data_IF_235008843671
#
_entry.id   IF_235008843671
#
_cell.length_a   1.000
_cell.length_b   1.000
_cell.length_c   1.000
_cell.angle_alpha   90.00
_cell.angle_beta   90.00
_cell.angle_gamma   90.00
#
_symmetry.space_group_name_H-M   'P 1'
#
loop_
_entity.id
_entity.type
_entity.pdbx_description
1 polymer ?
#
# COMPACT_ATOMS: atom_id res chain seq x y z
N UNK A 1 -17.34 20.41 19.12
CA UNK A 1 -16.96 18.87 19.21
C UNK A 1 -18.48 18.61 18.10
N UNK A 2 -18.25 17.72 17.58
CA UNK A 2 -19.69 17.39 16.76
C UNK A 2 -20.17 15.73 17.47
N UNK A 3 -20.83 15.93 18.00
CA UNK A 3 -21.83 14.37 18.56
C UNK A 3 -21.80 13.92 17.61
N UNK A 4 -20.94 12.19 17.48
CA UNK A 4 -21.03 11.61 16.35
C UNK A 4 -22.77 11.03 17.06
N UNK A 5 -24.12 11.53 16.36
CA UNK A 5 -24.90 10.95 16.36
C UNK A 5 -24.75 9.30 15.81
N UNK A 6 -24.05 8.38 15.66
CA UNK A 6 -23.97 6.97 15.42
C UNK A 6 -22.45 6.26 15.09
N UNK A 7 -21.86 5.63 16.45
CA UNK A 7 -20.82 4.85 16.33
C UNK A 7 -20.74 4.25 15.31
N UNK A 8 -21.62 3.52 14.60
CA UNK A 8 -21.28 2.18 13.74
C UNK A 8 -21.30 2.55 12.43
N UNK A 9 -20.06 3.11 11.88
CA UNK A 9 -19.56 3.42 10.45
C UNK A 9 -19.76 2.64 9.73
N UNK A 10 -20.63 2.89 8.79
CA UNK A 10 -21.22 1.63 7.50
C UNK A 10 -20.37 1.86 6.40
N UNK A 11 -19.47 3.06 6.02
CA UNK A 11 -19.35 3.32 5.43
C UNK A 11 -17.88 4.21 5.54
N UNK A 12 -16.87 4.05 4.68
CA UNK A 12 -15.78 5.13 5.34
C UNK A 12 -14.78 5.16 5.96
N UNK A 13 -13.85 5.58 5.96
CA UNK A 13 -12.89 5.57 7.54
C UNK A 13 -13.40 5.97 8.65
N UNK A 14 -13.35 4.59 10.10
CA UNK A 14 -13.27 4.30 10.85
C UNK A 14 -12.56 6.10 11.42
N UNK A 15 -13.26 7.01 12.60
CA UNK A 15 -13.41 7.61 13.21
C UNK A 15 -11.92 7.21 14.48
N UNK A 16 -10.83 7.33 14.66
CA UNK A 16 -10.42 7.23 16.09
C UNK A 16 -11.18 6.72 17.07
N UNK A 17 -12.11 8.15 17.64
CA UNK A 17 -13.37 8.24 18.60
C UNK A 17 -14.24 6.45 18.55
N UNK A 18 -14.17 6.03 17.75
CA UNK A 18 -15.14 4.85 17.42
C UNK A 18 -14.76 3.40 16.88
N UNK A 19 -13.57 3.72 16.62
CA UNK A 19 -12.36 2.46 16.76
C UNK A 19 -12.75 1.90 18.18
N UNK A 20 -13.10 0.99 18.24
CA UNK A 20 -13.57 0.40 19.65
C UNK A 20 -12.66 -1.26 19.34
N UNK A 21 -12.22 -1.92 20.38
CA UNK A 21 -11.63 -3.40 20.50
C UNK A 21 -9.87 -3.01 19.61
N UNK A 22 -9.34 -4.09 19.87
CA UNK A 22 -8.52 -4.56 19.13
C UNK A 22 -7.35 -3.62 19.23
N UNK A 23 -7.30 -3.62 20.60
CA UNK A 23 -6.13 -2.43 21.30
C UNK A 23 -4.56 -3.53 21.04
N UNK A 24 -4.79 -4.74 21.56
CA UNK A 24 -4.00 -5.81 21.18
C UNK A 24 -3.34 -6.17 19.59
N UNK A 25 -4.29 -5.71 18.90
CA UNK A 25 -3.47 -5.93 17.52
C UNK A 25 -3.10 -5.08 16.72
N UNK A 26 -3.90 -3.85 17.45
CA UNK A 26 -3.34 -2.00 17.12
C UNK A 26 -1.47 -2.22 17.53
N UNK A 27 -1.26 -2.51 18.79
CA UNK A 27 -0.14 -2.37 19.50
C UNK A 27 0.88 -3.49 18.99
N UNK A 28 0.14 -4.80 18.77
CA UNK A 28 1.06 -5.84 17.96
C UNK A 28 1.72 -5.07 16.32
N UNK A 29 0.53 -4.45 15.69
CA UNK A 29 1.03 -4.18 14.16
C UNK A 29 2.03 -2.99 14.18
N UNK A 30 1.79 -1.67 15.52
CA UNK A 30 2.61 -0.81 15.55
C UNK A 30 3.83 -1.35 15.96
N UNK A 31 4.04 -2.31 16.83
CA UNK A 31 5.36 -2.92 17.47
C UNK A 31 6.51 -3.48 16.29
N UNK A 32 5.43 -4.63 15.20
CA UNK A 32 5.86 -5.17 13.93
C UNK A 32 6.50 -3.84 13.11
N UNK A 33 5.67 -2.96 12.62
CA UNK A 33 6.32 -1.83 11.61
C UNK A 33 7.48 -1.23 12.14
N UNK A 34 7.52 -0.83 13.81
CA UNK A 34 8.78 0.37 14.47
C UNK A 34 9.64 -0.64 14.15
N UNK A 35 10.06 -2.15 14.61
CA UNK A 35 11.11 -2.75 14.30
C UNK A 35 11.46 -3.03 12.58
N UNK A 36 10.67 -2.32 12.17
CA UNK A 36 10.91 -3.00 10.47
C UNK A 36 10.98 -4.36 10.10
N UNK A 37 9.71 -4.79 10.57
CA UNK A 37 9.00 -6.19 9.77
C UNK A 37 8.10 -5.47 8.89
N UNK A 38 7.69 -6.22 7.81
CA UNK A 38 6.90 -7.01 7.01
C UNK A 38 5.61 -7.43 8.17
N UNK A 39 4.40 -7.40 7.58
CA UNK A 39 3.47 -7.92 8.31
C UNK A 39 2.57 -8.42 7.63
N UNK A 40 2.26 -9.39 7.44
CA UNK A 40 0.52 -10.37 6.89
C UNK A 40 -0.27 -10.42 7.75
N UNK A 41 -1.56 -9.41 7.11
CA UNK A 41 -3.00 -9.75 7.86
C UNK A 41 -4.01 -10.64 7.12
N UNK A 42 -3.77 -12.28 8.04
CA UNK A 42 -4.91 -12.95 7.53
C UNK A 42 -6.30 -12.89 8.30
N UNK A 43 -7.68 -12.84 8.01
CA UNK A 43 -8.88 -12.55 8.11
C UNK A 43 -10.19 -12.20 7.14
N UNK A 44 -11.10 -12.82 7.75
CA UNK A 44 -12.00 -12.83 6.58
C UNK A 44 -12.53 -11.37 6.37
N UNK A 45 -13.90 -11.49 5.39
CA UNK A 45 -14.19 -10.25 5.03
C UNK A 45 -14.60 -9.94 5.98
N UNK A 46 -14.76 -8.34 6.33
CA UNK A 46 -15.86 -7.57 6.75
C UNK A 46 -15.45 -7.71 8.81
N UNK A 47 -14.11 -8.28 9.17
CA UNK A 47 -13.49 -8.45 10.18
C UNK A 47 -12.59 -6.98 10.50
N UNK A 48 -12.79 -5.75 9.68
CA UNK A 48 -12.52 -4.40 10.23
C UNK A 48 -10.86 -5.01 9.48
N UNK A 49 -10.21 -5.23 8.78
CA UNK A 49 -8.60 -5.55 8.72
C UNK A 49 -8.42 -4.11 8.30
N UNK A 50 -9.23 -3.17 6.95
CA UNK A 50 -8.85 -1.80 6.75
C UNK A 50 -8.76 -0.51 7.82
N UNK A 51 -10.14 -1.20 8.69
CA UNK A 51 -9.84 -0.31 10.02
C UNK A 51 -8.83 -0.02 10.99
N UNK A 52 -8.41 -1.68 10.97
CA UNK A 52 -7.21 -1.76 11.98
C UNK A 52 -6.06 -1.31 11.49
N UNK A 53 -5.76 -1.11 10.06
CA UNK A 53 -4.56 -0.70 9.14
C UNK A 53 -4.97 1.19 9.34
N UNK A 54 -5.60 1.70 9.21
CA UNK A 54 -5.38 3.06 8.89
C UNK A 54 -5.79 2.99 10.24
N UNK A 55 -6.15 2.68 11.21
CA UNK A 55 -6.25 3.11 12.87
C UNK A 55 -4.49 2.87 13.21
N UNK A 56 -3.66 1.97 12.72
CA UNK A 56 -2.07 2.06 13.39
C UNK A 56 -1.79 2.94 12.25
N UNK A 57 -2.10 3.38 11.13
CA UNK A 57 -1.35 4.96 10.54
C UNK A 57 -1.93 6.00 11.42
N UNK A 58 -2.78 6.31 12.16
CA UNK A 58 -3.19 6.88 13.35
C UNK A 58 -2.52 7.42 14.27
N UNK A 59 -1.44 5.79 14.68
CA UNK A 59 -0.62 6.38 16.25
C UNK A 59 0.32 7.31 16.41
N UNK A 60 0.67 7.93 17.31
CA UNK A 60 1.35 8.37 17.56
C UNK A 60 2.67 8.77 17.03
N UNK A 61 3.29 6.92 17.08
CA UNK A 61 4.24 6.36 16.66
C UNK A 61 4.74 6.00 15.20
N UNK A 62 3.64 6.00 14.71
CA UNK A 62 3.66 6.22 13.30
C UNK A 62 3.23 7.76 12.39
N UNK A 63 1.88 7.99 12.88
CA UNK A 63 1.74 9.77 12.02
C UNK A 63 2.84 10.59 12.46
N UNK A 64 3.25 11.41 11.37
CA UNK A 64 4.15 12.24 11.11
C UNK A 64 5.30 11.81 10.95
N UNK A 65 5.67 11.05 11.34
CA UNK A 65 7.65 9.91 11.27
C UNK A 65 7.30 9.29 10.16
N UNK A 66 6.23 8.66 9.71
CA UNK A 66 6.51 7.45 8.35
C UNK A 66 5.60 8.01 7.29
N UNK A 67 5.90 8.40 6.33
CA UNK A 67 4.83 7.85 5.05
C UNK A 67 4.02 7.05 5.06
N UNK A 68 3.04 6.87 5.02
CA UNK A 68 1.62 5.98 4.89
C UNK A 68 0.70 5.71 3.67
N UNK A 69 0.96 4.55 2.96
CA UNK A 69 0.46 4.46 1.88
C UNK A 69 -0.42 3.48 2.35
N UNK A 70 -1.82 3.55 1.64
CA UNK A 70 -3.10 2.21 1.56
C UNK A 70 -3.67 2.19 -0.05
N UNK A 71 -3.23 0.65 -0.58
CA UNK A 71 -3.60 0.22 -1.65
C UNK A 71 -4.66 -0.67 -1.62
N UNK A 72 -6.14 -0.29 -1.73
CA UNK A 72 -6.62 -1.59 -2.34
C UNK A 72 -6.94 -2.25 -3.40
N UNK A 73 -6.06 -3.60 -4.20
CA UNK A 73 -5.82 -4.08 -5.00
C UNK A 73 -7.35 -4.84 -5.63
N UNK A 74 -8.23 -4.81 -4.84
CA UNK A 74 -9.07 -5.97 -5.53
C UNK A 74 -10.03 -5.65 -6.41
N UNK A 75 -10.01 -4.31 -7.30
CA UNK A 75 -10.36 -4.63 -9.07
C UNK A 75 -9.67 -4.66 -9.94
N UNK A 76 -8.09 -4.90 -9.45
CA UNK A 76 -7.36 -5.41 -10.31
C UNK A 76 -7.41 -6.41 -10.71
N UNK A 77 -6.54 -6.32 -11.97
CA UNK A 77 -6.99 -7.78 -13.13
C UNK A 77 -4.91 -7.80 -13.62
N UNK A 78 -4.63 -7.45 -13.40
CA UNK A 78 -3.18 -7.26 -14.08
C UNK A 78 -2.14 -6.52 -13.12
N UNK A 79 -0.82 -7.05 -13.42
CA UNK A 79 0.23 -6.42 -13.14
C UNK A 79 0.53 -4.58 -12.90
N UNK A 80 -0.23 -4.49 -14.47
CA UNK A 80 -0.13 -3.06 -15.04
C UNK A 80 -1.10 -2.55 -14.18
N UNK A 81 -2.47 -2.88 -13.77
CA UNK A 81 -3.24 -2.13 -12.91
C UNK A 81 -3.12 -1.74 -11.67
N UNK A 82 -2.53 -3.07 -11.01
CA UNK A 82 -1.58 -3.10 -9.88
C UNK A 82 -0.54 -1.95 -9.74
N UNK A 83 0.14 -1.73 -10.81
CA UNK A 83 1.34 -0.78 -10.75
C UNK A 83 0.32 0.66 -10.81
N UNK A 84 -0.20 0.89 -11.98
CA UNK A 84 -1.32 2.06 -11.61
C UNK A 84 -1.97 2.30 -10.63
N UNK A 85 -2.65 1.60 -9.96
CA UNK A 85 -3.15 1.62 -8.70
C UNK A 85 -2.34 2.18 -7.53
N UNK A 86 -1.04 1.51 -7.06
CA UNK A 86 -0.02 1.76 -6.43
C UNK A 86 0.31 3.01 -6.69
N UNK A 87 0.78 3.58 -8.24
CA UNK A 87 1.43 4.85 -8.62
C UNK A 87 0.40 6.17 -7.88
N UNK A 88 -0.93 5.83 -8.22
CA UNK A 88 -1.77 6.70 -8.35
C UNK A 88 -2.12 6.84 -6.21
N UNK A 89 -2.16 5.90 -5.64
CA UNK A 89 -2.38 5.84 -4.40
C UNK A 89 -0.79 6.61 -3.36
N UNK A 90 0.11 6.51 -4.24
CA UNK A 90 1.40 7.43 -3.69
C UNK A 90 1.42 8.75 -4.08
N UNK A 91 0.55 9.14 -5.02
CA UNK A 91 0.57 10.19 -5.64
C UNK A 91 -0.48 11.34 -5.19
N UNK A 92 -1.53 10.43 -4.76
CA UNK A 92 -2.32 11.60 -3.96
C UNK A 92 -2.47 11.88 -2.80
N UNK A 93 -1.51 11.15 -2.15
CA UNK A 93 -0.57 11.18 -0.64
C UNK A 93 0.55 12.56 -0.78
N UNK A 94 1.52 12.22 -1.74
CA UNK A 94 2.22 12.86 -2.07
C UNK A 94 1.88 14.45 -2.21
N UNK A 95 1.41 14.68 -3.51
CA UNK A 95 0.40 15.36 -4.12
C UNK A 95 -0.02 17.07 -3.06
N UNK A 96 -0.81 16.88 -1.84
CA UNK A 96 -0.66 17.61 -0.95
C UNK A 96 0.13 18.24 0.15
N UNK A 97 1.56 17.46 0.04
CA UNK A 97 2.40 18.01 0.35
C UNK A 97 3.44 18.65 -0.26
N UNK A 98 3.00 19.17 -1.66
CA UNK A 98 3.72 20.36 -2.42
C UNK A 98 4.41 19.89 -3.34
N UNK A 99 4.57 20.85 -4.16
CA UNK A 99 5.25 20.85 -5.50
C UNK A 99 6.57 20.13 -5.15
N UNK A 100 7.41 20.62 -4.64
CA UNK A 100 9.04 19.32 -4.08
C UNK A 100 8.59 18.17 -3.84
N UNK A 101 7.51 17.73 -3.63
CA UNK A 101 6.65 16.06 -3.85
C UNK A 101 6.51 15.77 -5.03
N UNK A 102 6.14 16.06 -5.84
CA UNK A 102 5.01 16.27 -6.48
C UNK A 102 6.36 16.15 -8.19
N UNK A 103 7.36 17.22 -7.84
CA UNK A 103 8.79 17.19 -8.98
C UNK A 103 9.56 15.71 -8.49
N UNK A 104 9.66 15.66 -7.34
CA UNK A 104 10.09 14.12 -7.11
C UNK A 104 9.51 13.06 -7.81
N UNK A 105 8.13 12.76 -7.02
CA UNK A 105 7.28 11.58 -7.46
C UNK A 105 8.00 11.52 -9.35
N UNK A 106 7.53 12.41 -10.04
CA UNK A 106 7.09 12.57 -11.52
C UNK A 106 8.75 12.28 -11.93
N UNK A 107 9.93 13.24 -11.76
CA UNK A 107 11.22 12.61 -11.75
C UNK A 107 12.03 11.26 -11.65
N UNK A 108 10.87 10.55 -11.02
CA UNK A 108 11.27 9.35 -9.55
C UNK A 108 10.69 7.95 -11.38
N UNK A 109 9.47 8.16 -11.74
CA UNK A 109 8.88 7.63 -12.59
C UNK A 109 8.78 8.13 -13.60
N UNK A 110 10.15 8.00 -14.36
CA UNK A 110 10.18 8.19 -16.04
C UNK A 110 9.40 7.32 -17.03
N UNK A 111 9.18 6.15 -16.89
CA UNK A 111 8.34 5.17 -17.25
C UNK A 111 6.54 5.58 -17.61
N UNK A 112 6.31 6.22 -16.35
CA UNK A 112 5.09 6.94 -16.24
C UNK A 112 4.40 8.15 -17.32
N UNK A 113 5.69 8.83 -18.05
CA UNK A 113 5.69 9.77 -19.03
C UNK A 113 4.54 10.47 -19.73
N UNK A 114 3.97 8.95 -20.53
CA UNK A 114 2.57 8.92 -21.03
C UNK A 114 1.72 9.26 -20.47
N UNK A 115 1.67 9.04 -18.94
CA UNK A 115 0.41 8.94 -18.63
C UNK A 115 -0.20 10.55 -17.61
N UNK A 116 1.04 11.13 -17.65
CA UNK A 116 0.99 12.62 -16.96
C UNK A 116 -0.02 13.81 -18.09
N UNK A 117 -0.92 14.17 -17.20
CA UNK A 117 -0.94 15.54 -18.13
C UNK A 117 -1.02 16.70 -17.01
N UNK A 118 -1.04 18.17 -17.38
CA UNK A 118 -0.85 19.35 -16.78
C UNK A 118 -2.53 20.11 -16.27
N UNK A 119 -2.88 20.37 -15.34
CA UNK A 119 -4.01 20.82 -15.01
C UNK A 119 -3.79 22.03 -15.94
N UNK A 120 -4.60 22.96 -17.04
CA UNK A 120 -4.20 23.72 -17.51
C UNK A 120 -4.04 25.68 -16.63
N UNK A 121 -5.05 25.24 -16.16
CA UNK A 121 -5.59 26.56 -14.59
C UNK A 121 -4.33 26.88 -13.37
N UNK A 122 -3.69 25.50 -12.87
CA UNK A 122 -2.98 25.48 -11.80
C UNK A 122 -1.75 24.98 -12.36
N UNK A 123 -1.17 24.35 -13.36
CA UNK A 123 -0.28 24.20 -14.00
C UNK A 123 0.52 22.48 -12.89
N UNK A 124 -0.80 22.13 -12.38
CA UNK A 124 0.06 20.99 -11.07
C UNK A 124 -0.24 19.73 -12.40
N UNK A 125 1.08 18.89 -12.08
CA UNK A 125 0.96 17.82 -12.81
C UNK A 125 -0.67 16.52 -12.31
N UNK A 126 -1.34 16.08 -13.34
CA UNK A 126 -2.32 15.22 -12.98
C UNK A 126 -2.47 13.87 -13.34
N UNK A 127 -1.91 13.19 -13.12
CA UNK A 127 -1.92 11.44 -13.26
C UNK A 127 -3.65 11.29 -13.94
N UNK A 128 -3.43 11.15 -15.55
CA UNK A 128 -4.63 10.70 -16.09
C UNK A 128 -3.97 8.89 -16.76
N UNK A 129 -4.88 8.13 -16.40
CA UNK A 129 -4.18 6.92 -17.30
C UNK A 129 -4.81 6.94 -18.44
N UNK A 130 -3.90 6.57 -19.48
CA UNK A 130 -4.22 6.08 -20.69
C UNK A 130 -3.73 4.28 -20.75
N UNK A 131 -5.16 3.92 -21.33
CA UNK A 131 -4.72 2.37 -21.80
C UNK A 131 -3.56 2.12 -23.12
N UNK A 132 -2.13 1.70 -22.80
CA UNK A 132 -0.94 1.92 -23.40
C UNK A 132 0.25 2.82 -22.73
N UNK A 133 -0.06 3.38 -21.30
CA UNK A 133 1.15 3.92 -20.96
C UNK A 133 2.16 3.42 -20.78
N UNK A 134 1.98 2.03 -20.07
CA UNK A 134 3.11 0.91 -19.56
C UNK A 134 3.06 -0.11 -20.54
N UNK A 135 4.52 0.03 -21.05
CA UNK A 135 4.95 -0.84 -22.16
C UNK A 135 5.63 -1.64 -20.93
N UNK A 136 5.83 -1.63 -20.04
CA UNK A 136 6.93 -2.36 -18.93
C UNK A 136 6.68 -2.58 -17.42
N UNK A 137 5.28 -2.92 -16.76
CA UNK A 137 5.08 -2.41 -15.70
C UNK A 137 6.01 -3.35 -14.21
N UNK A 138 7.08 -3.88 -14.65
CA UNK A 138 7.97 -4.29 -14.19
C UNK A 138 9.10 -3.26 -13.94
N UNK A 139 9.48 -2.49 -15.22
CA UNK A 139 10.16 -0.90 -14.66
C UNK A 139 9.46 0.00 -13.70
N UNK A 140 8.33 0.33 -14.06
CA UNK A 140 8.21 1.32 -13.48
C UNK A 140 7.77 0.90 -12.41
N UNK A 141 7.10 -0.55 -11.61
CA UNK A 141 7.50 -1.14 -10.38
C UNK A 141 8.40 -0.53 -9.42
N UNK A 142 9.61 -1.27 -10.72
CA UNK A 142 11.27 -0.79 -10.06
C UNK A 142 11.42 0.59 -9.64
N UNK A 143 11.23 1.72 -9.92
CA UNK A 143 10.98 3.13 -10.19
C UNK A 143 10.35 3.47 -8.89
N UNK A 144 9.32 2.64 -8.87
CA UNK A 144 8.33 3.03 -7.62
C UNK A 144 9.29 2.69 -6.08
N UNK A 145 9.29 1.64 -6.37
CA UNK A 145 10.38 1.17 -5.13
C UNK A 145 11.90 1.93 -4.79
N UNK A 146 12.08 2.22 -6.04
CA UNK A 146 13.53 3.36 -5.71
C UNK A 146 13.05 4.13 -5.19
N UNK A 147 12.29 5.11 -5.58
CA UNK A 147 11.59 6.08 -5.12
C UNK A 147 11.44 6.14 -3.73
N UNK A 148 10.36 5.63 -3.05
CA UNK A 148 10.36 4.60 -2.00
C UNK A 148 11.64 4.66 -0.86
N UNK A 149 12.57 4.05 -1.42
CA UNK A 149 14.35 3.81 -0.80
C UNK A 149 14.93 5.48 -0.71
N UNK A 150 14.17 5.68 -1.40
CA UNK A 150 14.97 7.49 -1.39
C UNK A 150 14.37 8.67 -0.57
N UNK A 151 12.88 8.33 -0.58
CA UNK A 151 12.26 8.89 0.53
C UNK A 151 12.75 9.71 1.87
N UNK A 152 12.66 10.97 2.24
CA UNK A 152 13.51 11.35 3.27
C UNK A 152 12.47 10.94 4.61
N UNK A 153 11.75 9.88 4.84
CA UNK A 153 11.18 9.90 6.10
C UNK A 153 10.94 8.11 5.46
N UNK A 154 10.81 7.49 6.15
CA UNK A 154 10.68 5.68 6.33
C UNK A 154 9.26 5.68 5.54
N UNK A 155 8.88 4.82 5.00
CA UNK A 155 7.11 4.38 4.57
C UNK A 155 6.76 2.95 4.76
N UNK A 156 5.51 3.08 4.98
CA UNK A 156 4.55 1.81 5.27
C UNK A 156 3.53 1.75 4.40
N UNK A 157 3.82 0.87 3.11
CA UNK A 157 2.18 0.46 2.17
C UNK A 157 1.97 -0.80 2.30
N UNK A 158 0.60 -0.38 2.75
CA UNK A 158 -0.12 -1.72 2.62
C UNK A 158 -0.96 -2.05 1.62
N UNK A 159 -0.95 -3.26 1.36
CA UNK A 159 -1.61 -3.83 -0.09
C UNK A 159 -2.61 -4.74 0.54
N UNK A 160 -4.05 -3.91 0.09
CA UNK A 160 -5.20 -4.47 0.60
C UNK A 160 -5.66 -5.75 -0.62
N UNK A 161 -6.22 -6.56 0.40
CA UNK A 161 -5.99 -8.12 -1.12
C UNK A 161 -5.58 -8.59 -2.01
N UNK A 162 -4.08 -8.42 -0.80
CA UNK A 162 -2.82 -8.95 -1.68
C UNK A 162 -2.81 -10.18 -2.46
N UNK A 163 -4.34 -11.17 -1.94
CA UNK A 163 -4.02 -12.70 -2.70
C UNK A 163 -4.62 -12.46 -4.28
N UNK A 164 -5.28 -11.17 -4.89
CA UNK A 164 -5.66 -10.82 -5.89
C UNK A 164 -4.45 -10.76 -7.11
N UNK A 165 -3.41 -10.77 -6.81
CA UNK A 165 -1.93 -10.76 -7.48
C UNK A 165 -1.89 -12.08 -8.18
N UNK A 166 -2.53 -13.49 -7.16
CA UNK A 166 -2.71 -14.72 -7.77
C UNK A 166 -2.99 -15.02 -9.17
N UNK A 167 -4.20 -14.26 -9.52
CA UNK A 167 -5.08 -14.00 -10.06
C UNK A 167 -4.83 -13.61 -11.67
N UNK A 168 -3.36 -12.83 -11.60
CA UNK A 168 -2.83 -11.72 -12.61
C UNK A 168 -2.66 -12.58 -13.97
N UNK A 169 -2.72 -12.21 -15.45
CA UNK A 169 -2.27 -13.32 -16.32
C UNK A 169 -0.63 -13.71 -16.29
N UNK A 170 0.02 -12.56 -15.32
CA UNK A 170 1.66 -12.34 -15.79
C UNK A 170 1.85 -13.31 -14.70
N UNK A 171 2.82 -14.23 -15.38
CA UNK A 171 3.78 -15.41 -14.57
C UNK A 171 4.51 -14.71 -13.17
N UNK A 172 4.89 -15.25 -12.55
CA UNK A 172 5.45 -15.09 -11.23
C UNK A 172 5.62 -13.36 -10.60
N UNK A 173 4.19 -12.82 -10.48
CA UNK A 173 4.26 -11.66 -9.78
C UNK A 173 4.64 -11.53 -8.97
N UNK A 174 4.26 -12.19 -7.54
CA UNK A 174 5.09 -12.68 -6.47
C UNK A 174 6.37 -12.54 -6.54
N UNK A 175 7.17 -13.13 -7.20
CA UNK A 175 8.26 -13.40 -7.20
C UNK A 175 9.16 -11.90 -7.80
N UNK A 176 8.41 -11.57 -8.63
CA UNK A 176 8.65 -10.04 -9.00
C UNK A 176 8.80 -8.97 -7.74
N UNK A 177 7.70 -9.53 -7.32
CA UNK A 177 7.51 -7.91 -6.02
C UNK A 177 8.59 -8.64 -5.05
N UNK A 178 8.33 -9.66 -4.42
CA UNK A 178 9.68 -10.19 -3.65
C UNK A 178 11.19 -9.48 -4.18
N UNK A 179 11.37 -10.01 -5.24
CA UNK A 179 12.75 -9.40 -5.22
C UNK A 179 13.05 -7.85 -5.28
N UNK A 180 12.21 -7.01 -5.60
CA UNK A 180 12.24 -5.72 -5.24
C UNK A 180 12.17 -5.40 -3.39
N UNK A 181 11.47 -5.87 -3.03
CA UNK A 181 10.86 -5.67 -1.56
C UNK A 181 11.80 -6.35 -0.71
N UNK A 182 12.52 -7.57 -1.03
CA UNK A 182 13.27 -7.93 -0.11
C UNK A 182 14.88 -6.86 -0.12
N UNK A 183 15.24 -5.96 -0.97
CA UNK A 183 15.93 -4.91 -1.05
C UNK A 183 15.89 -3.46 -0.37
N UNK A 184 14.77 -3.24 0.29
CA UNK A 184 14.07 -2.15 1.12
C UNK A 184 14.43 -2.03 2.26
N UNK A 185 15.25 -1.26 2.36
CA UNK A 185 15.82 -0.68 3.82
C UNK A 185 14.43 0.36 4.50
N UNK A 186 14.34 1.81 3.62
CA UNK A 186 13.62 2.56 4.20
C UNK A 186 11.69 2.50 3.87
N UNK A 187 11.25 1.28 3.99
CA UNK A 187 9.63 0.49 3.46
C UNK A 187 9.12 -0.81 3.95
N UNK A 188 8.31 -0.67 4.66
CA UNK A 188 7.90 -1.77 5.26
C UNK A 188 6.48 -2.11 4.74
N UNK A 189 6.45 -3.41 4.50
CA UNK A 189 4.84 -3.88 3.86
C UNK A 189 3.70 -4.17 5.38
N UNK A 190 2.66 -4.13 4.90
CA UNK A 190 1.41 -4.70 5.30
C UNK A 190 0.66 -5.74 4.35
N UNK A 191 0.60 -6.88 3.78
CA UNK A 191 -0.07 -7.72 3.47
C UNK A 191 -1.41 -7.44 4.01
N UNK A 192 -2.30 -7.73 3.12
CA UNK A 192 -3.59 -8.02 3.85
C UNK A 192 -4.58 -8.72 2.85
N UNK A 193 -5.48 -9.47 3.54
CA UNK A 193 -6.13 -10.23 2.51
C UNK A 193 -7.36 -10.83 3.00
N UNK A 194 -8.64 -11.21 2.64
CA UNK A 194 -10.07 -12.23 2.82
C UNK A 194 -9.67 -13.47 2.57
N UNK A 195 -8.70 -13.60 1.44
CA UNK A 195 -8.81 -15.23 1.43
C UNK A 195 -8.03 -15.40 2.34
N UNK A 196 -8.44 -16.31 3.50
CA UNK A 196 -7.58 -16.76 4.22
C UNK A 196 -6.42 -17.96 3.59
N UNK A 197 -7.22 -19.15 2.86
CA UNK A 197 -6.47 -20.25 2.28
C UNK A 197 -5.02 -19.81 1.90
N UNK A 198 -5.60 -18.61 0.57
CA UNK A 198 -4.48 -18.74 -0.47
C UNK A 198 -3.69 -17.09 0.10
N UNK A 199 -3.88 -16.38 1.21
CA UNK A 199 -2.82 -15.89 1.61
C UNK A 199 -2.14 -16.53 2.81
N UNK A 200 -2.62 -17.29 3.27
CA UNK A 200 -1.84 -18.25 4.20
C UNK A 200 -1.08 -19.25 2.94
N UNK A 201 -1.36 -19.43 2.15
CA UNK A 201 -0.51 -20.39 0.90
C UNK A 201 0.71 -19.62 0.37
N UNK A 202 0.25 -18.39 0.28
CA UNK A 202 1.40 -17.46 -0.25
C UNK A 202 2.31 -17.08 0.84
N UNK A 203 2.19 -16.97 1.90
CA UNK A 203 3.20 -16.93 3.22
C UNK A 203 3.85 -17.89 3.68
N UNK A 204 3.05 -18.94 3.65
CA UNK A 204 3.43 -19.75 4.74
C UNK A 204 3.63 -21.41 3.70
N UNK A 205 3.79 -21.05 2.64
CA UNK A 205 3.94 -22.55 1.94
C UNK A 205 5.41 -22.69 1.33
N UNK A 206 6.12 -23.75 1.80
CA UNK A 206 7.62 -23.82 1.17
C UNK A 206 7.46 -23.76 -0.05
N UNK A 207 8.79 -23.10 -0.42
CA UNK A 207 9.01 -22.68 -2.25
C UNK A 207 7.78 -21.41 -2.33
N UNK A 208 7.15 -20.88 -1.85
CA UNK A 208 6.54 -19.80 -2.44
C UNK A 208 7.79 -18.29 -2.16
N UNK A 209 7.61 -17.56 -2.71
CA UNK A 209 8.55 -16.22 -3.07
C UNK A 209 8.61 -15.40 -1.36
N UNK A 210 7.22 -15.22 -0.87
CA UNK A 210 6.95 -14.66 0.27
C UNK A 210 7.10 -16.15 1.66
N UNK A 211 7.52 -16.74 1.36
CA UNK A 211 8.07 -17.71 2.45
C UNK A 211 8.25 -17.38 3.64
N UNK A 212 8.38 -17.40 5.10
CA UNK A 212 8.57 -17.03 6.03
C UNK A 212 9.31 -15.14 6.43
N UNK A 213 8.20 -14.42 5.11
CA UNK A 213 9.42 -13.07 4.93
C UNK A 213 8.63 -12.20 6.25
N UNK A 214 7.52 -12.33 6.67
CA UNK A 214 6.55 -11.70 7.54
C UNK A 214 6.10 -12.04 8.87
N UNK A 215 5.79 -11.20 9.80
CA UNK A 215 5.26 -11.29 10.95
C UNK A 215 3.81 -11.92 10.85
N UNK A 216 2.89 -12.56 11.15
CA UNK A 216 1.80 -13.19 10.85
C UNK A 216 0.67 -12.48 12.46
N UNK A 217 -0.32 -11.72 11.61
CA UNK A 217 -0.98 -11.00 12.70
C UNK A 217 -2.65 -11.81 12.20
N UNK A 218 -3.42 -12.69 13.29
CA UNK A 218 -4.35 -13.27 12.78
C UNK A 218 -5.83 -12.89 13.53
#
# INVERSE_FOLDING_TARGET
MSEINNPFVVKGRIPAACFCDRVAETEKLTRELLNGNDVVIMSSRRLGKTGLIQHCFDQPAISGHYYTFFVDILETSSLQEFVYKLSSQLFEILQPMGRKFVDFFVNSLKSLQAGWTYDPLSGMPKFTFSMGAFTKPEVTLGEIFAMLELADRRCIVAIDEFQQIAKYPEKNVEAVLRGFIQHLNNCDFIFAGSDRHLIAEMFSAYGRPFYTTTSTLN
#
